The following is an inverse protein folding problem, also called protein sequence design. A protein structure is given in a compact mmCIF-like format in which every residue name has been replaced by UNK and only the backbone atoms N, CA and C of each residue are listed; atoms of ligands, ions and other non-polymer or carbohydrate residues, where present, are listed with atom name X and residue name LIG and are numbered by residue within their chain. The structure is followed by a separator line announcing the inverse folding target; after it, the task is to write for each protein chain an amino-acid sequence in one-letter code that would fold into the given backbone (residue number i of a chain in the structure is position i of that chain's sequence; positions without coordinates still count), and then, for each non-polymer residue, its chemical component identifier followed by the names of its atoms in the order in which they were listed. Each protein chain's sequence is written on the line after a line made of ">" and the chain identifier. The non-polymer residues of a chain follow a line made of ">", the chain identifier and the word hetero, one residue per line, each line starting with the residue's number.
data_IF_220091308483
#
_entry.id   IF_220091308483
#
_cell.length_a   1.000
_cell.length_b   1.000
_cell.length_c   1.000
_cell.angle_alpha   90.00
_cell.angle_beta   90.00
_cell.angle_gamma   90.00
#
_symmetry.space_group_name_H-M   'P 1'
#
loop_
_entity.id
_entity.type
_entity.pdbx_description
1 polymer ?
#
# COMPACT_ATOMS: atom_id res chain seq x y z
N UNK A 1 -30.05 -8.92 31.01
CA UNK A 1 -29.25 -8.37 31.38
C UNK A 1 -27.70 -9.47 31.64
N UNK A 2 -27.93 -9.97 30.87
CA UNK A 2 -26.82 -11.42 30.64
C UNK A 2 -26.53 -11.53 29.08
N UNK A 3 -27.23 -10.69 28.13
CA UNK A 3 -26.89 -11.16 26.68
C UNK A 3 -25.70 -10.15 26.25
N UNK A 4 -25.05 -9.05 26.95
CA UNK A 4 -23.76 -7.83 26.27
C UNK A 4 -22.81 -8.74 27.17
N UNK A 5 -22.49 -9.43 28.06
CA UNK A 5 -21.23 -10.24 28.63
C UNK A 5 -20.99 -11.61 28.10
N UNK A 6 -21.67 -12.06 27.52
CA UNK A 6 -21.32 -13.27 26.60
C UNK A 6 -20.70 -13.18 25.18
N UNK A 7 -21.18 -11.56 24.69
CA UNK A 7 -20.24 -11.06 23.49
C UNK A 7 -18.78 -10.69 23.67
N UNK A 8 -18.85 -9.89 24.66
CA UNK A 8 -17.54 -9.36 25.71
C UNK A 8 -16.04 -10.63 25.58
N UNK A 9 -17.12 -11.85 26.02
CA UNK A 9 -15.99 -13.12 26.26
C UNK A 9 -15.45 -13.89 24.76
N UNK A 10 -16.29 -13.23 23.94
CA UNK A 10 -15.77 -14.19 22.57
C UNK A 10 -14.58 -12.77 21.74
N UNK A 11 -14.20 -12.09 22.24
CA UNK A 11 -12.93 -10.97 21.96
C UNK A 11 -11.49 -11.53 22.70
N UNK A 12 -12.05 -12.11 23.70
CA UNK A 12 -10.59 -12.43 24.64
C UNK A 12 -10.05 -13.80 24.73
N UNK A 13 -10.60 -14.45 23.70
CA UNK A 13 -9.31 -15.51 23.58
C UNK A 13 -7.69 -15.15 23.19
N UNK A 14 -6.88 -15.71 24.32
CA UNK A 14 -5.36 -15.69 23.84
C UNK A 14 -5.10 -16.42 22.58
N UNK A 15 -5.06 -15.68 21.83
CA UNK A 15 -4.47 -16.16 20.52
C UNK A 15 -3.88 -17.36 20.15
N UNK A 16 -4.76 -18.85 19.46
CA UNK A 16 -4.22 -19.70 19.84
C UNK A 16 -2.70 -19.65 18.93
N UNK A 17 -1.63 -20.28 19.78
CA UNK A 17 0.04 -19.79 18.52
C UNK A 17 -0.58 -20.68 17.41
N UNK A 18 -0.41 -19.90 16.60
CA UNK A 18 -0.24 -20.77 15.28
C UNK A 18 1.58 -20.66 14.68
N UNK A 19 1.63 -22.10 14.32
CA UNK A 19 3.42 -22.51 14.49
C UNK A 19 4.55 -21.39 13.84
N UNK A 20 4.19 -20.84 13.26
CA UNK A 20 4.64 -19.52 12.10
C UNK A 20 4.79 -18.39 12.83
N UNK A 21 4.20 -17.45 13.73
CA UNK A 21 5.30 -16.62 14.06
C UNK A 21 5.22 -16.45 15.71
N UNK A 22 6.10 -15.39 15.52
CA UNK A 22 6.55 -15.03 17.08
C UNK A 22 5.77 -13.62 17.81
N UNK A 23 5.38 -13.14 18.65
CA UNK A 23 4.66 -11.73 19.36
C UNK A 23 6.45 -11.75 19.99
N UNK A 24 6.87 -10.63 19.07
CA UNK A 24 8.08 -9.91 19.60
C UNK A 24 7.02 -8.87 20.81
N UNK A 25 7.18 -8.72 21.88
CA UNK A 25 7.24 -7.70 22.67
C UNK A 25 8.37 -6.87 22.67
N UNK A 26 8.68 -6.19 22.35
CA UNK A 26 9.56 -4.93 22.41
C UNK A 26 9.12 -3.62 23.30
N UNK A 27 9.44 -3.26 24.58
CA UNK A 27 8.98 -2.17 25.00
C UNK A 27 9.92 -1.14 24.81
N UNK A 28 9.64 -0.11 24.35
CA UNK A 28 10.93 0.86 23.96
C UNK A 28 9.90 2.38 23.92
N UNK A 29 10.36 3.02 24.89
CA UNK A 29 9.84 4.49 25.19
C UNK A 29 8.70 5.24 24.72
N UNK A 30 7.66 5.49 25.28
CA UNK A 30 6.40 6.56 24.97
C UNK A 30 6.12 7.19 23.61
N UNK A 31 5.44 6.11 22.85
CA UNK A 31 5.38 5.65 21.81
C UNK A 31 4.93 7.07 21.04
N UNK A 32 4.72 7.96 19.78
CA UNK A 32 4.26 8.94 19.32
C UNK A 32 3.14 8.18 18.74
N UNK A 33 3.10 7.10 18.12
CA UNK A 33 2.18 6.11 17.41
C UNK A 33 0.80 5.72 18.09
N UNK A 34 1.54 5.49 19.78
CA UNK A 34 0.02 4.89 21.07
C UNK A 34 -0.85 6.39 20.84
N UNK A 35 0.27 7.51 21.55
CA UNK A 35 -0.99 8.47 21.94
C UNK A 35 -1.54 8.83 19.91
N UNK A 36 -1.05 9.11 18.80
CA UNK A 36 -1.81 9.17 17.71
C UNK A 36 -3.11 8.02 18.00
N UNK A 37 -2.96 6.82 17.58
CA UNK A 37 -4.15 5.96 17.84
C UNK A 37 -5.14 6.00 18.61
N UNK A 38 -4.47 6.73 20.21
CA UNK A 38 -5.47 6.56 21.15
C UNK A 38 -6.44 7.33 20.77
N UNK A 39 -5.62 8.63 20.05
CA UNK A 39 -6.51 10.63 19.94
C UNK A 39 -7.43 10.17 18.98
N UNK A 40 -7.51 9.29 17.96
CA UNK A 40 -8.05 9.46 17.16
C UNK A 40 -8.78 7.94 16.45
N UNK A 41 -9.45 7.35 17.76
CA UNK A 41 -9.45 6.21 18.13
C UNK A 41 -10.87 5.29 17.22
N UNK A 42 -11.74 6.82 17.35
CA UNK A 42 -12.98 6.78 16.85
C UNK A 42 -12.97 7.06 15.06
N UNK A 43 -12.13 7.37 14.53
CA UNK A 43 -11.82 8.14 13.31
C UNK A 43 -11.32 6.41 12.59
N UNK A 44 -10.51 5.63 13.50
CA UNK A 44 -9.00 4.62 13.04
C UNK A 44 -10.13 2.92 13.01
N UNK A 45 -10.39 2.95 11.68
CA UNK A 45 -11.43 1.48 11.62
C UNK A 45 -10.52 0.19 11.63
N UNK A 46 -9.31 0.01 11.53
CA UNK A 46 -7.93 -0.67 11.88
C UNK A 46 -6.55 -0.61 11.75
N UNK A 47 -5.60 -1.08 12.42
CA UNK A 47 -4.32 -1.00 11.97
C UNK A 47 -3.82 -1.77 11.38
N UNK A 48 -3.17 -1.73 10.38
CA UNK A 48 -2.64 -2.64 9.38
C UNK A 48 -0.93 -2.98 9.43
N UNK A 49 -0.99 -3.98 10.37
CA UNK A 49 0.81 -4.46 10.81
C UNK A 49 1.38 -5.38 9.51
N UNK A 50 2.42 -4.96 9.16
CA UNK A 50 3.16 -6.33 8.13
C UNK A 50 4.17 -5.84 6.99
N UNK A 51 4.65 -7.09 7.01
CA UNK A 51 6.29 -5.93 6.13
C UNK A 51 5.71 -6.28 5.20
N UNK A 52 6.68 -4.80 4.40
CA UNK A 52 6.52 -4.75 3.07
C UNK A 52 4.81 -4.15 2.22
N UNK A 53 4.29 -4.49 1.92
CA UNK A 53 3.73 -3.86 0.98
C UNK A 53 1.90 -4.42 1.12
N UNK A 54 1.04 -3.29 1.32
CA UNK A 54 -0.38 -3.41 0.94
C UNK A 54 -0.80 -3.04 -0.29
N UNK A 55 -0.72 -3.93 -1.31
CA UNK A 55 -1.16 -3.50 -2.57
C UNK A 55 -3.03 -3.33 -2.44
N UNK A 56 -3.19 -1.98 -2.68
CA UNK A 56 -4.49 -1.15 -2.79
C UNK A 56 -4.96 -1.75 -4.34
N UNK A 57 -5.58 -2.66 -5.20
CA UNK A 57 -6.18 -3.19 -6.25
C UNK A 57 -7.29 -1.94 -6.33
N UNK A 58 -7.30 -1.38 -7.14
CA UNK A 58 -8.82 -0.66 -7.11
C UNK A 58 -9.18 -0.77 -8.78
N UNK A 59 -10.46 -1.02 -9.47
CA UNK A 59 -10.51 -0.66 -10.47
C UNK A 59 -11.33 0.63 -10.96
N UNK A 60 -11.05 2.00 -11.91
CA UNK A 60 -11.76 2.77 -11.78
C UNK A 60 -12.95 2.66 -12.64
N UNK A 61 -14.26 2.35 -12.31
CA UNK A 61 -15.55 1.86 -12.54
C UNK A 61 -15.99 2.75 -13.51
N UNK A 62 -15.42 4.19 -13.23
CA UNK A 62 -16.36 5.20 -13.98
C UNK A 62 -15.65 5.51 -15.83
N UNK A 63 -14.80 4.59 -15.93
CA UNK A 63 -13.41 4.45 -17.73
C UNK A 63 -13.60 2.80 -17.62
N UNK A 64 -13.65 1.62 -16.38
CA UNK A 64 -13.50 0.16 -17.36
C UNK A 64 -14.32 -0.29 -18.14
N UNK A 65 -14.42 0.74 -18.64
CA UNK A 65 -16.14 0.52 -20.13
C UNK A 65 -16.35 1.37 -21.10
N UNK A 66 -16.26 0.41 -21.94
CA UNK A 66 -16.26 1.64 -23.54
C UNK A 66 -17.02 2.57 -23.14
N UNK A 67 -18.34 2.92 -22.89
CA UNK A 67 -18.87 4.23 -22.60
C UNK A 67 -18.14 5.42 -21.47
N UNK A 68 -17.63 4.73 -20.59
CA UNK A 68 -17.43 5.15 -19.52
C UNK A 68 -16.07 5.97 -20.08
N UNK A 69 -14.89 5.31 -20.74
CA UNK A 69 -13.73 5.84 -21.54
C UNK A 69 -13.96 6.62 -23.03
N UNK A 70 -15.15 6.49 -23.29
CA UNK A 70 -15.46 7.64 -24.53
C UNK A 70 -16.10 9.25 -23.92
N UNK A 71 -17.12 8.86 -23.09
CA UNK A 71 -17.24 10.15 -22.18
C UNK A 71 -15.94 10.76 -21.85
N UNK A 72 -15.01 9.97 -20.92
CA UNK A 72 -13.21 10.35 -20.53
C UNK A 72 -12.99 11.13 -21.65
N UNK A 73 -13.20 10.65 -22.48
CA UNK A 73 -12.21 11.41 -23.73
C UNK A 73 -12.71 12.31 -24.62
N UNK A 74 -14.13 12.48 -24.40
CA UNK A 74 -14.98 13.57 -24.58
C UNK A 74 -14.64 14.82 -23.93
N UNK A 75 -14.82 14.72 -23.01
CA UNK A 75 -15.06 15.88 -21.89
C UNK A 75 -13.58 16.54 -21.84
N UNK A 76 -12.39 15.90 -22.26
CA UNK A 76 -10.49 16.05 -22.00
C UNK A 76 -10.60 16.64 -23.48
N UNK A 77 -11.39 16.91 -24.18
CA UNK A 77 -11.31 16.82 -25.97
C UNK A 77 -9.80 16.27 -26.24
N UNK A 78 -10.49 14.91 -26.14
CA UNK A 78 -9.20 13.66 -27.27
C UNK A 78 -10.03 12.94 -27.98
N UNK A 79 -9.30 13.37 -29.23
CA UNK A 79 -10.13 12.69 -30.10
C UNK A 79 -9.37 10.53 -29.87
N UNK A 80 -10.53 9.97 -30.69
CA UNK A 80 -9.62 8.76 -30.67
C UNK A 80 -8.81 8.32 -31.67
N UNK A 81 -8.43 9.52 -32.98
CA UNK A 81 -6.96 8.94 -33.32
C UNK A 81 -6.25 9.37 -32.78
N UNK A 82 -5.99 10.01 -31.42
CA UNK A 82 -4.65 10.92 -31.19
C UNK A 82 -4.97 9.87 -29.15
N UNK A 83 -5.96 9.35 -29.01
CA UNK A 83 -5.61 8.49 -27.68
C UNK A 83 -4.65 7.67 -27.62
N UNK A 84 -3.54 7.05 -28.22
CA UNK A 84 -2.20 6.36 -28.34
C UNK A 84 -1.27 7.13 -27.49
N UNK A 85 -1.31 8.78 -28.10
CA UNK A 85 -0.45 9.55 -27.84
C UNK A 85 -0.78 10.20 -26.47
N UNK A 86 -2.40 10.28 -26.57
CA UNK A 86 -2.84 10.71 -24.89
C UNK A 86 -2.33 9.73 -23.78
N UNK A 87 -2.55 8.61 -24.17
CA UNK A 87 -2.40 7.51 -22.90
C UNK A 87 -0.71 7.62 -22.41
N UNK A 88 0.40 7.44 -23.68
CA UNK A 88 1.61 7.49 -23.68
C UNK A 88 2.00 9.15 -22.52
N UNK A 89 1.99 10.11 -23.15
CA UNK A 89 2.42 11.20 -22.38
C UNK A 89 1.65 11.21 -20.78
N UNK A 90 0.24 10.37 -20.59
CA UNK A 90 0.03 10.25 -19.39
C UNK A 90 1.18 9.59 -18.85
N UNK A 91 1.03 8.02 -19.55
CA UNK A 91 1.88 7.16 -18.39
C UNK A 91 3.73 7.69 -18.41
N UNK A 92 4.04 8.44 -19.22
CA UNK A 92 5.32 9.22 -19.27
C UNK A 92 5.28 10.06 -18.30
N UNK A 93 4.41 10.74 -17.86
CA UNK A 93 4.92 11.76 -16.63
C UNK A 93 4.59 10.93 -15.59
N UNK A 94 4.17 9.69 -15.50
CA UNK A 94 3.86 9.14 -14.22
C UNK A 94 4.78 8.92 -13.79
N UNK A 95 5.47 8.00 -15.05
CA UNK A 95 6.96 7.27 -14.94
C UNK A 95 8.38 8.49 -14.44
N UNK A 96 7.99 9.24 -15.26
CA UNK A 96 8.98 10.48 -14.75
C UNK A 96 8.85 11.28 -13.05
N UNK A 97 7.52 11.38 -12.79
CA UNK A 97 7.35 11.75 -11.48
C UNK A 97 7.71 10.52 -10.52
N UNK A 98 7.64 8.93 -10.43
CA UNK A 98 8.24 8.32 -9.85
C UNK A 98 9.35 7.92 -9.75
N UNK A 99 10.41 8.33 -10.86
CA UNK A 99 12.06 8.33 -10.84
C UNK A 99 12.36 9.42 -9.91
N UNK A 100 11.81 10.63 -10.43
CA UNK A 100 11.77 11.96 -9.75
C UNK A 100 12.01 11.61 -7.78
N UNK A 101 10.53 11.30 -7.40
CA UNK A 101 10.20 11.30 -5.95
C UNK A 101 11.48 9.87 -5.93
N UNK A 102 11.85 8.96 -6.46
CA UNK A 102 12.98 7.82 -6.04
C UNK A 102 13.93 8.94 -5.93
N UNK A 103 14.77 9.42 -6.58
CA UNK A 103 15.92 10.08 -7.11
C UNK A 103 16.06 11.32 -5.91
N UNK A 104 14.82 12.13 -5.41
CA UNK A 104 14.98 12.99 -4.27
C UNK A 104 14.91 12.31 -3.09
N UNK A 105 14.82 11.24 -2.80
CA UNK A 105 14.84 10.27 -1.66
C UNK A 105 16.10 9.27 -1.57
N UNK A 106 16.76 9.52 -2.86
CA UNK A 106 18.33 8.35 -3.34
C UNK A 106 17.90 7.45 -2.65
N UNK A 107 16.36 6.84 -3.17
CA UNK A 107 15.95 5.22 -3.57
C UNK A 107 16.68 5.09 -4.92
N UNK A 108 16.81 3.58 -5.18
CA UNK A 108 17.24 2.88 -6.18
C UNK A 108 15.85 2.70 -7.00
N UNK A 109 15.50 3.15 -8.68
CA UNK A 109 14.59 3.03 -9.75
C UNK A 109 14.74 1.82 -10.25
N UNK A 110 15.12 1.12 -10.45
CA UNK A 110 15.67 0.04 -11.08
C UNK A 110 14.57 -1.24 -11.81
N UNK A 111 14.46 -1.26 -13.20
CA UNK A 111 13.59 -1.96 -13.65
C UNK A 111 14.33 -3.16 -13.81
N UNK A 112 13.02 -4.09 -13.49
CA UNK A 112 13.19 -5.69 -12.98
C UNK A 112 13.01 -6.31 -14.67
N UNK A 113 14.53 -6.90 -14.86
CA UNK A 113 13.88 -7.47 -16.19
C UNK A 113 13.38 -8.79 -16.46
N UNK A 114 13.07 -9.72 -15.30
CA UNK A 114 13.14 -10.97 -15.32
C UNK A 114 11.69 -11.30 -14.01
N UNK A 115 10.75 -11.98 -14.04
CA UNK A 115 9.58 -12.54 -13.53
C UNK A 115 9.89 -13.85 -12.51
N UNK A 116 11.08 -13.72 -12.52
CA UNK A 116 11.64 -15.03 -11.73
C UNK A 116 12.43 -14.42 -11.07
N UNK A 117 12.53 -13.17 -10.86
CA UNK A 117 13.74 -12.51 -9.88
C UNK A 117 12.10 -11.78 -9.15
N UNK A 118 12.31 -12.40 -7.52
CA UNK A 118 11.43 -11.81 -6.22
C UNK A 118 11.80 -10.28 -6.09
N UNK A 119 10.56 -9.43 -6.22
CA UNK A 119 10.79 -8.03 -5.79
C UNK A 119 10.75 -7.83 -4.24
N UNK A 120 10.56 -9.03 -3.55
CA UNK A 120 11.10 -9.43 -1.77
C UNK A 120 12.51 -9.39 -1.94
N UNK A 121 13.30 -10.20 -2.57
CA UNK A 121 14.70 -10.45 -2.21
C UNK A 121 15.54 -9.17 -2.53
N UNK A 122 15.09 -8.49 -3.64
CA UNK A 122 15.25 -7.52 -4.33
C UNK A 122 15.58 -6.00 -2.57
N UNK A 123 14.09 -6.29 -2.76
CA UNK A 123 13.92 -4.77 -1.18
C UNK A 123 14.57 -5.33 -0.30
N UNK A 124 15.42 -6.82 -0.10
CA UNK A 124 15.98 -7.20 1.56
C UNK A 124 17.45 -7.05 0.76
N UNK A 125 17.80 -6.80 -0.35
CA UNK A 125 19.38 -6.82 -0.62
C UNK A 125 19.37 -5.18 -0.36
N UNK A 126 17.91 -4.20 -0.79
CA UNK A 126 18.51 -2.59 -0.52
C UNK A 126 18.23 -2.21 0.74
N UNK A 127 17.63 -2.98 1.72
CA UNK A 127 17.54 -2.62 3.19
C UNK A 127 18.51 -3.02 3.83
N UNK A 128 19.79 -4.33 3.87
CA UNK A 128 20.65 -4.55 4.02
C UNK A 128 21.54 -3.79 4.19
N UNK A 129 22.07 -2.98 2.49
CA UNK A 129 22.75 -2.05 1.85
C UNK A 129 22.86 -1.11 2.64
N UNK A 130 21.25 -0.97 3.12
CA UNK A 130 21.35 0.66 3.43
C UNK A 130 21.33 1.05 5.16
N UNK A 131 21.11 -0.52 5.28
CA UNK A 131 21.56 -0.42 6.90
C UNK A 131 20.37 -0.31 7.68
N UNK A 132 19.15 -0.56 7.49
CA UNK A 132 17.90 -0.39 7.43
C UNK A 132 17.46 -1.60 8.20
N UNK A 133 17.09 -1.79 9.73
CA UNK A 133 16.93 -2.70 10.77
C UNK A 133 15.86 -2.33 11.35
N UNK A 134 15.10 -3.39 11.10
CA UNK A 134 13.09 -3.40 11.49
C UNK A 134 12.71 -3.12 13.00
#
# INVERSE_FOLDING_TARGET
>A
MSWLLEIQKLFETPGIPHPYWKVATNQIEGNTMECFLNRHQDHIRGVLSGFDRVVFRGTLRSISHVKGMETFLNVHHVLLKDFGSFVEAQSSLLKTHAQKFAQDHKRPYEYIVSASRSKADIAKEIMHRDGIEE
#
